data_IF_190712857458
#
_entry.id   IF_190712857458
#
_cell.length_a   1.000
_cell.length_b   1.000
_cell.length_c   1.000
_cell.angle_alpha   90.00
_cell.angle_beta   90.00
_cell.angle_gamma   90.00
#
_symmetry.space_group_name_H-M   'P 1'
#
loop_
_entity.id
_entity.type
_entity.pdbx_description
1 polymer ?
#
# COMPACT_ATOMS: atom_id res chain seq x y z
N UNK A 1 1.57 23.87 44.56
CA UNK A 1 2.41 22.98 44.67
C UNK A 1 2.32 21.78 44.52
N UNK A 2 2.14 20.55 43.68
CA UNK A 2 2.17 19.42 43.72
C UNK A 2 1.58 18.70 42.60
N UNK A 3 1.65 19.15 41.12
CA UNK A 3 1.30 18.18 40.16
C UNK A 3 2.84 17.45 38.77
N UNK A 4 3.99 18.10 39.74
CA UNK A 4 5.53 17.04 38.81
C UNK A 4 5.31 16.02 39.44
N UNK A 5 5.04 15.72 40.59
CA UNK A 5 4.93 14.28 41.33
C UNK A 5 4.07 12.86 40.85
N UNK A 6 3.14 12.90 40.07
CA UNK A 6 2.46 12.30 39.47
C UNK A 6 2.36 11.59 38.53
N UNK A 7 2.46 12.72 37.61
CA UNK A 7 3.43 11.94 36.12
C UNK A 7 4.62 11.26 36.16
N UNK A 8 5.33 11.95 37.17
CA UNK A 8 6.60 10.28 37.04
C UNK A 8 6.62 9.30 37.67
N UNK A 9 5.10 8.83 38.03
CA UNK A 9 4.85 7.87 38.74
C UNK A 9 3.93 6.92 38.10
N UNK A 10 3.36 7.38 36.95
CA UNK A 10 2.83 6.79 35.51
C UNK A 10 3.82 6.28 34.58
N UNK A 11 4.45 7.18 34.61
CA UNK A 11 5.59 6.41 33.50
C UNK A 11 6.24 5.20 34.08
N UNK A 12 6.73 5.46 35.38
CA UNK A 12 7.52 4.40 36.02
C UNK A 12 6.28 3.19 35.74
N UNK A 13 4.97 3.25 36.43
CA UNK A 13 4.59 2.04 36.45
C UNK A 13 4.35 1.65 35.11
N UNK A 14 4.22 2.00 33.95
CA UNK A 14 3.59 2.05 32.42
C UNK A 14 5.24 1.26 31.81
N UNK A 15 6.17 1.73 32.41
CA UNK A 15 7.59 0.68 31.89
C UNK A 15 7.66 -0.69 32.85
N UNK A 16 6.99 -0.69 33.70
CA UNK A 16 7.35 -1.84 34.96
C UNK A 16 6.30 -2.77 33.73
N UNK A 17 5.07 -2.32 33.89
CA UNK A 17 3.97 -3.32 32.98
C UNK A 17 4.81 -3.86 31.93
N UNK A 18 5.56 -2.92 30.83
CA UNK A 18 5.69 -3.18 29.46
C UNK A 18 7.04 -4.35 29.38
N UNK A 19 7.79 -4.26 30.99
CA UNK A 19 9.35 -5.34 31.32
C UNK A 19 8.22 -6.27 32.19
N UNK A 20 7.04 -6.60 32.58
CA UNK A 20 6.59 -7.75 32.91
C UNK A 20 6.20 -8.24 32.00
N UNK A 21 5.33 -8.30 31.13
CA UNK A 21 4.96 -8.35 29.29
C UNK A 21 6.34 -9.47 28.66
N UNK A 22 7.55 -8.63 28.73
CA UNK A 22 8.43 -8.63 28.17
C UNK A 22 8.81 -9.94 28.74
N UNK A 23 8.98 -10.03 29.82
CA UNK A 23 9.56 -11.61 31.07
C UNK A 23 8.92 -12.72 30.70
N UNK A 24 7.45 -11.89 30.53
CA UNK A 24 6.34 -13.45 30.31
C UNK A 24 6.16 -14.21 29.29
N UNK A 25 6.51 -12.64 27.60
CA UNK A 25 6.54 -13.75 26.60
C UNK A 25 8.12 -14.26 26.42
N UNK A 26 8.75 -13.94 27.34
CA UNK A 26 10.07 -14.87 27.32
C UNK A 26 10.59 -16.23 28.06
N UNK A 27 9.72 -16.42 28.92
CA UNK A 27 9.39 -17.81 29.86
C UNK A 27 8.58 -18.29 28.78
N UNK A 28 7.40 -17.70 27.70
CA UNK A 28 6.90 -18.33 26.76
C UNK A 28 7.73 -18.97 26.01
N UNK A 29 8.31 -18.28 25.65
CA UNK A 29 9.98 -18.58 24.18
C UNK A 29 10.36 -19.92 25.08
N UNK A 30 10.94 -20.04 26.30
CA UNK A 30 11.53 -20.78 26.86
C UNK A 30 10.92 -21.97 27.13
N UNK A 31 9.80 -22.20 26.95
CA UNK A 31 8.81 -23.33 27.53
C UNK A 31 8.50 -23.49 26.12
N UNK A 32 8.43 -23.05 24.76
CA UNK A 32 8.20 -23.55 23.60
C UNK A 32 9.42 -24.03 22.85
N UNK A 33 10.55 -23.28 23.27
CA UNK A 33 11.96 -24.46 23.20
C UNK A 33 11.92 -25.39 23.80
N UNK A 34 11.53 -25.90 24.84
CA UNK A 34 11.34 -27.32 25.65
C UNK A 34 10.69 -27.93 24.78
N UNK A 35 9.52 -27.43 24.70
CA UNK A 35 8.21 -28.63 23.95
C UNK A 35 9.32 -28.52 22.19
N UNK A 36 9.72 -27.86 21.78
CA UNK A 36 10.39 -27.72 20.43
C UNK A 36 12.17 -28.81 20.59
N UNK A 37 12.71 -28.71 21.23
CA UNK A 37 14.11 -28.87 21.92
C UNK A 37 14.51 -29.99 22.70
N UNK A 38 13.50 -30.96 23.23
CA UNK A 38 14.80 -32.22 23.75
C UNK A 38 14.14 -33.48 22.96
N UNK A 39 14.87 -33.62 21.85
CA UNK A 39 14.52 -35.18 21.47
C UNK A 39 13.42 -35.90 22.57
N UNK A 40 12.47 -35.60 22.08
CA UNK A 40 11.72 -37.15 22.27
C UNK A 40 12.35 -37.82 21.42
N UNK A 41 12.91 -38.75 22.26
CA UNK A 41 13.01 -40.28 21.65
C UNK A 41 11.74 -40.99 21.04
N UNK A 42 11.98 -41.39 20.03
CA UNK A 42 10.69 -41.50 18.95
C UNK A 42 10.36 -43.20 19.44
N UNK A 43 10.88 -43.75 20.80
CA UNK A 43 11.02 -44.91 21.02
C UNK A 43 9.84 -45.86 21.57
N UNK A 44 8.71 -44.80 22.49
CA UNK A 44 7.32 -45.58 23.31
C UNK A 44 6.07 -45.03 22.60
N UNK A 45 5.83 -44.42 21.97
CA UNK A 45 4.71 -44.69 20.87
C UNK A 45 4.05 -45.50 20.43
N UNK A 46 2.68 -46.28 21.43
CA UNK A 46 2.32 -47.68 20.80
C UNK A 46 1.30 -47.40 19.80
N UNK A 47 2.12 -47.38 18.37
CA UNK A 47 1.29 -47.51 17.38
C UNK A 47 0.89 -49.08 17.17
N UNK A 48 -0.23 -49.21 17.25
CA UNK A 48 -1.23 -50.27 17.02
C UNK A 48 -1.10 -51.06 15.66
N UNK A 49 -0.09 -52.15 15.61
CA UNK A 49 0.14 -52.94 14.46
C UNK A 49 -0.82 -52.93 13.49
N UNK A 50 -0.62 -52.65 12.01
CA UNK A 50 -1.93 -53.33 11.42
C UNK A 50 -2.05 -54.44 11.12
N UNK A 51 -3.15 -55.04 10.86
CA UNK A 51 -3.05 -56.45 10.47
C UNK A 51 -2.62 -56.91 9.55
N UNK A 52 -1.66 -57.96 9.06
CA UNK A 52 -0.71 -58.33 8.06
C UNK A 52 -1.07 -57.99 6.95
N UNK A 53 0.35 -57.51 5.83
CA UNK A 53 0.11 -57.31 4.56
C UNK A 53 0.00 -58.46 3.68
N UNK A 54 -0.52 -59.75 3.95
CA UNK A 54 -0.54 -60.73 3.33
C UNK A 54 -1.78 -61.40 2.88
N UNK A 55 -2.89 -60.13 2.28
CA UNK A 55 -3.92 -60.43 1.67
C UNK A 55 -3.89 -60.14 0.40
N UNK A 56 -3.52 -60.89 -0.56
CA UNK A 56 -4.13 -60.76 -2.26
C UNK A 56 -3.88 -59.24 -2.78
N UNK A 57 -2.72 -59.45 -4.08
CA UNK A 57 -2.73 -57.86 -4.61
C UNK A 57 -3.52 -58.55 -5.51
N UNK A 58 -4.24 -58.99 -5.52
CA UNK A 58 -5.56 -59.15 -6.76
C UNK A 58 -7.03 -58.63 -6.45
N UNK A 59 -7.26 -58.00 -6.99
CA UNK A 59 -8.76 -56.79 -6.98
C UNK A 59 -9.50 -56.39 -5.91
N UNK A 60 -8.75 -54.89 -5.79
CA UNK A 60 -9.53 -54.14 -5.01
C UNK A 60 -8.85 -52.80 -5.37
N UNK A 61 -8.64 -52.25 -6.89
CA UNK A 61 -8.61 -50.79 -7.31
C UNK A 61 -10.04 -50.60 -7.10
N UNK A 62 -10.27 -50.44 -5.84
CA UNK A 62 -11.75 -49.23 -5.43
C UNK A 62 -11.59 -47.86 -6.29
N UNK A 63 -11.44 -48.00 -7.53
CA UNK A 63 -11.52 -46.57 -8.03
C UNK A 63 -12.68 -45.44 -7.40
N UNK A 64 -11.67 -44.27 -6.70
CA UNK A 64 -12.74 -43.93 -5.71
C UNK A 64 -13.84 -42.64 -6.65
N UNK A 65 -14.50 -43.77 -6.66
CA UNK A 65 -15.80 -42.99 -7.46
C UNK A 65 -15.93 -41.17 -7.19
N UNK A 66 -16.41 -40.72 -8.07
CA UNK A 66 -16.21 -39.27 -7.33
C UNK A 66 -17.69 -39.38 -6.53
N UNK A 67 -17.67 -38.26 -5.28
CA UNK A 67 -18.89 -38.66 -4.51
C UNK A 67 -19.84 -38.00 -4.91
N UNK A 68 -20.96 -38.88 -4.71
CA UNK A 68 -22.23 -38.45 -5.83
C UNK A 68 -22.74 -36.81 -5.39
N UNK A 69 -22.93 -35.75 -6.26
CA UNK A 69 -22.70 -34.46 -5.89
C UNK A 69 -24.74 -34.28 -4.64
N UNK A 70 -24.01 -33.76 -3.61
CA UNK A 70 -25.44 -33.65 -3.06
C UNK A 70 -26.14 -32.85 -3.96
N UNK A 71 -27.36 -33.27 -3.66
CA UNK A 71 -28.85 -32.95 -4.12
C UNK A 71 -28.63 -31.71 -3.69
N UNK A 72 -27.85 -30.28 -3.64
CA UNK A 72 -28.52 -29.10 -2.91
C UNK A 72 -29.83 -28.84 -2.96
N UNK A 73 -30.60 -28.01 -1.76
CA UNK A 73 -31.68 -28.41 -1.40
C UNK A 73 -31.94 -27.29 -2.18
N UNK A 74 -32.07 -26.83 -3.64
CA UNK A 74 -32.23 -25.49 -4.07
C UNK A 74 -33.18 -26.65 -5.25
N UNK A 75 -34.66 -25.64 -5.18
CA UNK A 75 -35.49 -25.85 -6.55
C UNK A 75 -34.99 -25.47 -7.68
N UNK A 76 -35.33 -26.18 -8.86
CA UNK A 76 -34.57 -25.87 -10.43
C UNK A 76 -34.93 -24.53 -10.89
N UNK A 77 -35.96 -23.54 -10.09
CA UNK A 77 -36.55 -22.27 -10.17
C UNK A 77 -35.03 -21.57 -9.83
N UNK A 78 -35.05 -21.95 -8.82
CA UNK A 78 -33.78 -21.39 -7.72
C UNK A 78 -32.07 -21.93 -8.78
N UNK A 79 -31.83 -22.86 -8.64
CA UNK A 79 -30.77 -23.04 -9.76
C UNK A 79 -30.32 -22.10 -11.01
N UNK A 80 -32.01 -22.31 -11.57
CA UNK A 80 -31.84 -21.01 -12.87
C UNK A 80 -31.39 -20.09 -13.01
N UNK A 81 -32.14 -19.03 -11.22
CA UNK A 81 -32.01 -17.62 -10.81
C UNK A 81 -30.10 -18.08 -10.62
N UNK A 82 -29.60 -18.83 -9.76
CA UNK A 82 -28.22 -18.78 -9.37
C UNK A 82 -27.27 -18.66 -10.54
N UNK A 83 -27.77 -19.41 -11.27
CA UNK A 83 -26.98 -19.36 -12.42
C UNK A 83 -26.78 -18.53 -13.22
N UNK A 84 -27.84 -17.79 -13.28
CA UNK A 84 -28.29 -16.54 -14.26
C UNK A 84 -27.72 -15.33 -13.71
N UNK A 85 -27.66 -15.03 -12.18
CA UNK A 85 -27.10 -13.77 -11.15
C UNK A 85 -25.65 -14.61 -11.43
N UNK A 86 -25.12 -15.48 -11.23
CA UNK A 86 -23.83 -16.48 -11.61
C UNK A 86 -23.14 -15.57 -13.18
N UNK A 87 -23.90 -15.61 -14.34
CA UNK A 87 -23.46 -15.60 -15.37
C UNK A 87 -23.31 -13.64 -15.72
N UNK A 88 -24.29 -13.26 -15.05
CA UNK A 88 -24.58 -11.81 -14.95
C UNK A 88 -23.25 -11.06 -14.54
N UNK A 89 -23.36 -11.52 -13.18
CA UNK A 89 -21.66 -10.96 -11.91
C UNK A 89 -20.50 -11.41 -13.08
N UNK A 90 -20.77 -12.72 -13.76
CA UNK A 90 -19.28 -12.69 -14.60
C UNK A 90 -19.08 -11.94 -15.84
N UNK A 91 -20.18 -11.69 -16.34
CA UNK A 91 -20.35 -10.65 -17.76
C UNK A 91 -20.09 -9.27 -16.86
N UNK A 92 -20.13 -8.83 -15.36
CA UNK A 92 -20.19 -7.22 -15.19
C UNK A 92 -18.33 -7.40 -14.95
N UNK A 93 -17.93 -8.40 -14.28
CA UNK A 93 -16.59 -8.25 -13.73
C UNK A 93 -15.80 -8.46 -15.17
N UNK A 94 -15.97 -8.77 -16.22
CA UNK A 94 -15.35 -9.06 -17.18
C UNK A 94 -15.58 -7.31 -18.25
N UNK A 95 -16.75 -6.55 -18.25
CA UNK A 95 -16.55 -5.62 -18.67
C UNK A 95 -16.65 -4.59 -18.29
N UNK A 96 -15.92 -4.77 -16.66
CA UNK A 96 -15.62 -3.59 -15.76
C UNK A 96 -13.61 -3.66 -16.20
N UNK A 97 -13.12 -5.12 -16.40
CA UNK A 97 -11.60 -5.60 -17.11
C UNK A 97 -11.43 -4.98 -17.92
N UNK A 98 -12.30 -5.00 -19.16
CA UNK A 98 -11.97 -4.31 -20.32
C UNK A 98 -11.93 -2.43 -20.36
N UNK A 99 -12.94 -2.49 -19.85
CA UNK A 99 -12.97 -0.88 -19.18
C UNK A 99 -11.33 -0.12 -18.56
N UNK A 100 -11.18 -1.06 -17.59
CA UNK A 100 -9.98 -0.86 -17.41
C UNK A 100 -8.91 -0.67 -18.33
N UNK A 101 -8.51 -2.17 -18.42
CA UNK A 101 -7.63 -2.14 -19.62
C UNK A 101 -7.44 -0.78 -20.79
N UNK A 102 -9.13 -0.43 -21.03
CA UNK A 102 -9.22 1.16 -22.02
C UNK A 102 -8.64 2.06 -21.61
N UNK A 103 -9.02 2.29 -20.02
CA UNK A 103 -8.43 3.41 -19.16
C UNK A 103 -6.77 3.57 -19.00
N UNK A 104 -6.35 2.73 -18.98
CA UNK A 104 -5.05 1.99 -18.59
C UNK A 104 -4.28 2.26 -19.67
N UNK A 105 -4.48 1.83 -20.56
CA UNK A 105 -3.87 2.34 -22.55
C UNK A 105 -4.19 3.80 -22.32
N UNK A 106 -5.39 4.40 -22.32
CA UNK A 106 -5.49 6.09 -22.43
C UNK A 106 -4.23 6.72 -21.25
N UNK A 107 -4.12 6.48 -20.29
CA UNK A 107 -3.19 7.23 -18.90
C UNK A 107 -1.88 6.80 -19.63
N UNK A 108 -1.74 5.83 -20.04
CA UNK A 108 0.15 5.36 -20.75
C UNK A 108 0.09 6.14 -21.93
N UNK A 109 -0.38 6.41 -22.38
CA UNK A 109 -0.27 7.63 -24.11
C UNK A 109 -0.45 8.87 -23.25
N UNK A 110 -1.08 9.22 -22.45
CA UNK A 110 -1.23 10.73 -22.12
C UNK A 110 0.08 11.25 -21.48
N UNK A 111 0.57 9.98 -20.46
CA UNK A 111 1.72 9.90 -19.55
C UNK A 111 2.63 9.94 -20.60
N UNK A 112 2.58 9.38 -21.67
CA UNK A 112 3.76 9.74 -22.90
C UNK A 112 4.12 10.45 -23.43
N UNK A 113 2.45 11.35 -23.58
CA UNK A 113 2.96 12.49 -23.99
C UNK A 113 3.24 13.80 -22.77
N UNK A 114 2.91 13.81 -21.58
CA UNK A 114 3.77 14.68 -20.86
C UNK A 114 4.86 14.71 -20.49
N UNK A 115 5.59 13.31 -20.90
CA UNK A 115 6.63 13.40 -20.30
C UNK A 115 7.45 13.93 -21.63
N UNK A 116 7.13 13.81 -22.75
CA UNK A 116 7.65 14.53 -23.83
C UNK A 116 7.56 15.82 -23.86
N UNK A 117 6.18 16.65 -23.12
CA UNK A 117 6.53 17.88 -23.00
C UNK A 117 7.00 18.57 -21.85
N UNK A 118 7.53 17.73 -20.86
CA UNK A 118 8.68 18.46 -19.51
C UNK A 118 9.71 18.13 -20.48
N UNK A 119 9.95 17.00 -21.27
CA UNK A 119 11.60 17.03 -22.05
C UNK A 119 11.36 18.09 -22.53
N UNK A 120 10.80 18.65 -23.66
CA UNK A 120 10.67 19.97 -24.62
C UNK A 120 10.93 21.30 -23.64
N UNK A 121 10.00 21.40 -22.42
CA UNK A 121 10.37 22.25 -21.89
C UNK A 121 11.30 22.67 -20.76
N UNK A 122 12.05 21.30 -20.20
CA UNK A 122 13.23 21.23 -19.56
C UNK A 122 14.49 22.05 -20.76
N UNK A 123 14.73 21.64 -21.99
CA UNK A 123 15.12 22.08 -22.88
C UNK A 123 15.46 23.51 -23.46
N UNK A 124 13.71 23.76 -23.37
CA UNK A 124 13.80 25.54 -23.37
C UNK A 124 13.91 26.42 -22.48
N UNK A 125 14.28 25.51 -20.91
CA UNK A 125 14.67 26.54 -20.00
C UNK A 125 15.96 26.31 -20.01
N UNK A 126 16.44 25.53 -19.99
CA UNK A 126 18.42 25.55 -20.55
C UNK A 126 18.44 26.68 -21.55
N UNK A 127 17.77 26.53 -22.46
CA UNK A 127 18.12 27.87 -24.01
C UNK A 127 17.55 28.87 -23.54
N UNK A 128 17.13 29.14 -22.59
CA UNK A 128 16.40 30.57 -21.67
C UNK A 128 17.58 31.15 -20.99
N UNK A 129 18.18 30.18 -19.70
CA UNK A 129 18.68 30.58 -19.35
C UNK A 129 20.02 31.17 -19.78
N UNK A 130 20.73 30.31 -20.84
CA UNK A 130 21.87 31.10 -21.35
C UNK A 130 21.69 32.13 -22.50
N UNK A 131 20.56 32.74 -22.02
CA UNK A 131 20.24 33.68 -22.97
C UNK A 131 19.57 35.04 -21.79
N UNK A 132 19.74 35.15 -20.56
CA UNK A 132 19.39 35.70 -19.94
C UNK A 132 17.49 36.51 -20.16
N UNK A 133 16.64 35.65 -20.83
CA UNK A 133 15.57 36.28 -20.68
C UNK A 133 14.88 35.82 -19.75
N UNK A 134 14.50 36.55 -18.34
CA UNK A 134 13.82 36.30 -17.11
C UNK A 134 12.22 35.82 -17.52
N UNK A 135 11.41 36.87 -18.29
CA UNK A 135 10.12 36.71 -18.12
C UNK A 135 9.79 35.53 -18.98
N UNK A 136 10.09 34.94 -19.84
CA UNK A 136 10.22 33.76 -20.69
C UNK A 136 10.63 32.58 -19.88
N UNK A 137 11.62 33.02 -18.76
CA UNK A 137 11.73 31.57 -18.24
C UNK A 137 10.78 31.25 -16.92
N UNK A 138 10.37 32.30 -16.43
CA UNK A 138 9.43 32.07 -15.57
C UNK A 138 7.93 31.61 -16.22
N UNK A 139 7.52 32.07 -17.19
CA UNK A 139 6.31 31.25 -17.66
C UNK A 139 6.92 29.67 -17.99
N UNK A 140 8.11 29.48 -18.20
CA UNK A 140 8.18 27.97 -19.09
C UNK A 140 8.28 27.62 -17.65
N UNK A 141 8.84 27.56 -16.65
CA UNK A 141 9.06 26.86 -15.33
C UNK A 141 7.46 26.46 -14.71
N UNK A 142 6.25 27.69 -14.87
CA UNK A 142 4.92 27.21 -14.47
C UNK A 142 4.60 25.96 -15.13
N UNK A 143 4.84 26.86 -16.60
CA UNK A 143 4.09 25.66 -17.39
C UNK A 143 4.62 24.30 -17.39
N UNK A 144 6.17 23.73 -16.70
CA UNK A 144 6.56 22.60 -16.54
C UNK A 144 5.94 22.21 -15.36
N UNK A 145 5.96 22.89 -13.88
CA UNK A 145 4.94 22.38 -12.71
C UNK A 145 4.12 22.01 -13.16
N UNK A 146 3.09 22.43 -13.87
CA UNK A 146 1.52 22.10 -14.75
C UNK A 146 1.33 20.65 -15.35
N UNK A 147 2.65 20.36 -15.82
CA UNK A 147 2.65 19.47 -16.40
C UNK A 147 3.49 18.30 -15.86
N UNK A 148 4.16 18.87 -14.38
CA UNK A 148 4.51 17.77 -13.83
C UNK A 148 3.72 17.02 -12.42
N UNK A 149 2.62 18.37 -12.55
CA UNK A 149 1.24 17.84 -11.21
C UNK A 149 0.15 16.82 -11.98
N UNK A 150 0.10 17.22 -13.40
CA UNK A 150 -0.27 16.65 -14.30
C UNK A 150 0.18 14.67 -14.46
N UNK A 151 1.33 15.23 -14.45
CA UNK A 151 1.84 13.40 -14.62
C UNK A 151 1.67 12.62 -13.53
N UNK A 152 2.08 13.40 -11.79
CA UNK A 152 1.41 12.86 -11.24
C UNK A 152 0.18 12.18 -10.64
N UNK A 153 -0.53 12.88 -11.12
CA UNK A 153 -2.07 12.27 -11.28
C UNK A 153 -2.82 11.43 -11.99
N UNK A 154 -1.62 11.35 -13.51
CA UNK A 154 -1.42 10.11 -14.37
C UNK A 154 -1.27 8.59 -13.34
N UNK A 155 -0.85 9.13 -12.74
CA UNK A 155 0.97 7.75 -12.15
C UNK A 155 0.12 7.03 -11.45
N UNK A 156 -1.03 8.23 -10.46
CA UNK A 156 -2.08 7.94 -9.32
C UNK A 156 -3.00 7.02 -9.67
N UNK A 157 -3.32 7.73 -11.04
CA UNK A 157 -4.57 6.51 -11.57
C UNK A 157 -3.78 5.82 -12.28
N UNK A 158 -3.15 5.28 -12.66
CA UNK A 158 -2.72 3.88 -13.10
C UNK A 158 -2.39 3.39 -11.85
N UNK A 159 -2.13 3.84 -10.83
CA UNK A 159 -1.27 2.68 -9.60
C UNK A 159 -2.62 2.26 -8.84
N UNK A 160 -3.63 3.00 -9.31
CA UNK A 160 -4.74 3.03 -8.44
C UNK A 160 -5.68 1.30 -9.31
N UNK A 161 -5.74 1.39 -10.63
CA UNK A 161 -6.41 0.67 -11.74
C UNK A 161 -5.35 -0.73 -11.60
N UNK A 162 -4.33 -0.29 -11.23
CA UNK A 162 -3.51 -1.82 -10.88
C UNK A 162 -3.56 -2.33 -9.72
N UNK A 163 -3.77 -1.37 -8.69
CA UNK A 163 -4.03 -2.21 -7.59
C UNK A 163 -5.37 -2.93 -6.90
N UNK A 164 -6.26 -2.58 -8.07
CA UNK A 164 -7.75 -2.87 -8.12
C UNK A 164 -7.84 -4.35 -8.84
N UNK A 165 -6.50 -4.81 -9.54
CA UNK A 165 -6.36 -6.33 -9.95
C UNK A 165 -5.90 -6.80 -9.64
N UNK A 166 -6.43 -8.64 -9.42
CA UNK A 166 -6.17 -9.61 -8.44
C UNK A 166 -5.21 -10.14 -8.64
N UNK A 167 -4.67 -9.92 -9.11
CA UNK A 167 -3.56 -10.69 -9.66
C UNK A 167 -2.43 -10.19 -9.19
N UNK A 168 -2.43 -9.05 -8.14
CA UNK A 168 -1.29 -8.48 -7.73
C UNK A 168 -0.98 -8.96 -6.07
N UNK A 169 0.18 -9.43 -5.75
CA UNK A 169 0.50 -9.93 -4.34
C UNK A 169 -0.06 -8.60 -3.48
N UNK A 170 -0.60 -9.05 -2.35
CA UNK A 170 -0.79 -8.41 -0.84
C UNK A 170 0.69 -7.82 -0.54
N UNK A 171 1.43 -8.37 -0.76
CA UNK A 171 2.73 -7.54 -0.39
C UNK A 171 2.84 -6.28 -0.86
N UNK A 172 2.98 -6.35 -2.77
CA UNK A 172 2.66 -4.78 -3.37
C UNK A 172 2.45 -4.27 -3.07
N UNK A 173 0.56 -4.17 -2.53
CA UNK A 173 -0.64 -3.60 -2.09
C UNK A 173 -0.22 -3.05 -0.91
N UNK A 174 0.36 -3.48 0.05
CA UNK A 174 0.58 -3.19 1.32
C UNK A 174 2.05 -2.16 1.08
N UNK A 175 3.09 -2.76 0.30
CA UNK A 175 4.07 -1.84 -0.28
C UNK A 175 3.70 -0.36 -0.81
N UNK A 176 3.01 -0.28 -1.59
CA UNK A 176 1.87 0.83 -1.96
C UNK A 176 1.29 1.67 -1.14
N UNK A 177 0.71 1.52 -0.03
CA UNK A 177 -0.20 1.71 1.19
C UNK A 177 0.47 2.42 1.93
N UNK A 178 1.99 1.84 2.38
CA UNK A 178 3.10 2.00 3.46
C UNK A 178 3.86 3.52 2.81
N UNK A 179 4.33 2.85 1.74
CA UNK A 179 4.90 4.22 1.16
C UNK A 179 4.02 5.00 0.71
N UNK A 180 2.71 5.12 0.98
CA UNK A 180 1.74 6.42 0.18
C UNK A 180 1.77 7.30 1.82
N UNK A 181 1.43 5.89 3.04
CA UNK A 181 1.46 6.28 4.49
C UNK A 181 2.84 7.26 4.86
N UNK A 182 4.07 7.08 4.32
CA UNK A 182 4.99 7.84 5.01
C UNK A 182 5.52 8.81 4.22
N UNK A 183 5.34 8.53 2.95
CA UNK A 183 5.20 9.91 2.22
C UNK A 183 4.20 10.73 3.00
N UNK A 184 3.38 10.85 3.39
CA UNK A 184 2.55 11.64 3.74
C UNK A 184 2.61 11.94 5.29
N UNK A 185 3.48 10.92 6.21
CA UNK A 185 4.38 11.21 7.26
C UNK A 185 5.19 12.24 7.06
N UNK A 186 6.29 11.76 6.03
CA UNK A 186 6.97 12.62 5.82
C UNK A 186 6.66 14.15 5.37
N UNK A 187 5.62 14.28 4.50
CA UNK A 187 5.43 15.31 4.19
C UNK A 187 4.56 16.33 5.60
N UNK A 188 3.88 15.64 6.19
CA UNK A 188 4.03 16.56 7.61
C UNK A 188 4.80 16.82 8.89
N UNK A 189 6.02 15.69 8.42
CA UNK A 189 6.96 15.81 9.51
C UNK A 189 8.00 17.13 8.71
N UNK A 190 8.26 17.36 7.62
CA UNK A 190 8.65 18.66 6.61
C UNK A 190 7.96 19.89 6.70
N UNK A 191 6.14 19.42 6.73
CA UNK A 191 5.21 21.01 6.90
C UNK A 191 5.62 21.42 8.76
N UNK A 192 5.65 20.41 9.75
CA UNK A 192 6.23 20.22 10.83
C UNK A 192 7.38 21.60 11.10
N UNK A 193 8.43 20.93 10.46
CA UNK A 193 9.73 21.98 10.25
C UNK A 193 9.49 22.82 9.64
N UNK A 194 8.99 23.22 8.64
CA UNK A 194 8.77 24.28 7.96
C UNK A 194 8.01 25.59 9.08
N UNK A 195 7.46 25.33 9.55
CA UNK A 195 6.30 25.73 10.41
C UNK A 195 7.13 26.11 11.96
N UNK A 196 8.16 25.48 12.12
CA UNK A 196 9.21 26.41 13.32
C UNK A 196 9.94 26.77 12.62
N UNK A 197 10.32 27.16 11.78
CA UNK A 197 11.23 28.78 10.57
C UNK A 197 10.46 29.16 10.12
N UNK A 198 9.24 29.37 9.94
CA UNK A 198 8.07 30.23 10.21
C UNK A 198 7.25 30.67 11.81
N UNK A 199 8.00 31.46 12.38
CA UNK A 199 7.47 31.55 13.79
C UNK A 199 5.80 32.32 14.02
N UNK A 200 5.10 32.33 13.20
CA UNK A 200 4.18 33.09 13.24
C UNK A 200 3.12 32.37 12.21
N UNK A 201 2.73 31.01 13.35
CA UNK A 201 1.43 30.21 12.70
C UNK A 201 0.50 29.16 13.94
N UNK A 202 -0.52 29.85 14.42
CA UNK A 202 -0.81 28.89 15.48
C UNK A 202 -1.75 27.46 15.07
N UNK A 203 -1.77 26.79 16.11
CA UNK A 203 -2.44 25.39 16.66
C UNK A 203 -3.48 25.16 15.73
N UNK A 204 -4.58 26.25 15.86
CA UNK A 204 -5.54 26.26 14.83
C UNK A 204 -5.62 25.95 13.25
N UNK A 205 -4.09 26.02 12.63
CA UNK A 205 -4.02 25.49 11.52
C UNK A 205 -3.13 24.27 11.21
N UNK A 206 -3.53 23.70 12.72
CA UNK A 206 -3.25 21.81 12.12
C UNK A 206 -4.53 21.22 12.17
N UNK A 207 -5.38 21.60 12.21
CA UNK A 207 -6.79 20.93 11.99
C UNK A 207 -7.26 21.05 10.24
N UNK A 208 -6.97 19.97 9.92
CA UNK A 208 -7.54 19.76 8.39
C UNK A 208 -8.78 20.55 7.90
N UNK A 209 -8.78 21.68 7.41
CA UNK A 209 -10.05 22.19 6.38
C UNK A 209 -9.74 21.24 5.31
N UNK A 210 -11.12 20.36 5.25
CA UNK A 210 -11.38 19.72 4.20
C UNK A 210 -11.40 20.17 2.56
N UNK A 211 -10.97 21.03 2.44
CA UNK A 211 -11.00 22.08 1.18
C UNK A 211 -9.78 23.43 1.00
N UNK A 212 -8.36 22.41 0.87
CA UNK A 212 -7.59 23.22 -0.39
C UNK A 212 -6.29 22.25 -0.45
N UNK A 213 -5.96 21.64 -1.44
CA UNK A 213 -4.63 21.33 -1.61
C UNK A 213 -3.90 22.59 -1.45
N UNK A 214 -3.42 22.84 -0.55
CA UNK A 214 -1.80 23.86 -0.43
C UNK A 214 -1.30 23.93 -2.14
N UNK A 215 -1.03 24.71 -2.43
CA UNK A 215 -0.14 24.70 -3.92
C UNK A 215 1.62 24.40 -3.09
N UNK A 216 2.15 23.65 -3.20
CA UNK A 216 3.53 23.53 -3.33
C UNK A 216 4.30 25.00 -3.03
N UNK A 217 4.94 25.27 -1.60
CA UNK A 217 5.31 26.46 -0.99
C UNK A 217 5.63 27.11 -2.31
N UNK A 218 5.33 28.62 -2.67
CA UNK A 218 5.25 29.09 -3.64
C UNK A 218 6.72 29.60 -3.62
N UNK A 219 7.39 29.06 -4.92
CA UNK A 219 9.47 29.07 -4.59
C UNK A 219 8.97 30.76 -5.27
N UNK A 220 10.02 31.62 -4.23
CA UNK A 220 9.80 33.34 -4.58
C UNK A 220 10.73 33.47 -6.35
N UNK A 221 11.45 32.75 -6.48
CA UNK A 221 12.15 33.13 -7.68
C UNK A 221 12.51 31.97 -8.75
N UNK A 222 12.61 31.93 -9.86
CA UNK A 222 12.88 31.08 -10.98
C UNK A 222 14.63 30.63 -10.23
N UNK A 223 15.49 31.38 -9.66
CA UNK A 223 16.65 31.08 -9.20
C UNK A 223 16.53 29.72 -7.84
N UNK A 224 15.41 29.76 -7.27
CA UNK A 224 15.21 29.04 -6.63
C UNK A 224 14.71 27.69 -6.91
N UNK A 225 14.10 28.32 -7.84
CA UNK A 225 13.44 27.29 -8.31
C UNK A 225 14.24 25.91 -9.04
N UNK A 226 15.85 26.42 -9.66
CA UNK A 226 16.58 25.95 -10.30
C UNK A 226 17.71 25.32 -9.29
N UNK A 227 17.73 25.83 -7.82
CA UNK A 227 18.88 25.09 -6.82
C UNK A 227 19.69 26.52 -7.29
N UNK A 228 20.07 27.68 -7.91
CA UNK A 228 20.59 28.17 -8.17
C UNK A 228 20.77 29.53 -7.25
N UNK A 229 20.40 29.48 -6.25
CA UNK A 229 20.33 30.77 -5.06
C UNK A 229 21.28 29.92 -3.63
N UNK A 230 21.98 29.05 -3.94
CA UNK A 230 22.93 28.64 -3.15
C UNK A 230 24.52 28.58 -3.04
N UNK A 231 24.51 30.10 -3.13
CA UNK A 231 26.02 30.40 -2.66
C UNK A 231 25.88 30.87 -1.28
#
# INVERSE_FOLDING_TARGET
MNNENQNNVDSLQTKNNQNEQAKKRLDEIKKSNEIMGKNSESSNFFIPKRKNTNLDLESNSEIIKPRKRKNLPFTEEQKKEIEETVSNVKQEFKDIEIQNKMLEKKLVKEEQKLTKLIYKTSKKISNLLDKNKEDELEKTLELQDEYFSALEKIQDDIDTIVLGEANISLQQRRKHIYNNAYNAETERARRIIEMRKNRDMAWSNQIKSDSKKESPREVKSWKERLGLDDD
#
